data_IF_320835135929
#
_entry.id   IF_320835135929
#
_cell.length_a   1.000
_cell.length_b   1.000
_cell.length_c   1.000
_cell.angle_alpha   90.00
_cell.angle_beta   90.00
_cell.angle_gamma   90.00
#
_symmetry.space_group_name_H-M   'P 1'
#
loop_
_entity.id
_entity.type
_entity.pdbx_description
1 polymer ?
#
# COMPACT_ATOMS: atom_id res chain seq x y z
N UNK A 1 -1.19 3.49 -9.59
CA UNK A 1 -1.87 2.87 -10.45
C UNK A 1 -1.81 1.06 -10.23
N UNK A 2 -2.86 0.47 -10.32
CA UNK A 2 -3.13 -0.56 -10.11
C UNK A 2 -4.13 -1.48 -11.00
N UNK A 3 -3.52 -3.18 -11.32
CA UNK A 3 -4.61 -3.87 -12.77
C UNK A 3 -5.19 -4.82 -11.29
N UNK A 4 -6.66 -4.92 -11.60
CA UNK A 4 -7.26 -5.94 -10.69
C UNK A 4 -6.88 -7.27 -11.86
N UNK A 5 -6.91 -8.35 -10.49
CA UNK A 5 -5.94 -9.36 -10.96
C UNK A 5 -7.08 -10.26 -11.97
N UNK A 6 -8.51 -10.18 -12.57
CA UNK A 6 -8.90 -10.52 -13.54
C UNK A 6 -8.65 -9.68 -14.48
N UNK A 7 -7.77 -8.56 -14.45
CA UNK A 7 -7.32 -7.99 -15.80
C UNK A 7 -8.61 -7.29 -16.47
N UNK A 8 -9.66 -6.68 -15.99
CA UNK A 8 -10.81 -6.22 -15.93
C UNK A 8 -10.68 -4.82 -16.24
N UNK A 9 -9.78 -4.45 -15.24
CA UNK A 9 -9.80 -3.15 -14.96
C UNK A 9 -8.63 -2.24 -14.47
N UNK A 10 -8.16 -1.00 -14.91
CA UNK A 10 -7.19 -0.60 -14.14
C UNK A 10 -7.31 0.89 -13.62
N UNK A 11 -6.86 0.78 -12.25
CA UNK A 11 -7.26 2.14 -11.31
C UNK A 11 -6.06 3.07 -11.13
N UNK A 12 -6.02 3.96 -11.68
CA UNK A 12 -5.09 5.38 -11.13
C UNK A 12 -5.58 6.70 -10.64
N UNK A 13 -5.12 6.58 -9.20
CA UNK A 13 -5.16 7.43 -8.48
C UNK A 13 -4.63 8.99 -8.97
N UNK A 14 -5.57 9.55 -8.76
CA UNK A 14 -5.36 11.09 -9.33
C UNK A 14 -4.93 12.42 -7.61
N UNK A 15 -3.71 12.15 -7.71
CA UNK A 15 -3.20 13.10 -7.21
C UNK A 15 -3.78 15.04 -6.69
N UNK A 16 -3.76 15.63 -7.78
CA UNK A 16 -4.50 16.57 -7.73
C UNK A 16 -5.98 16.35 -7.97
N UNK A 17 -6.19 15.69 -8.52
CA UNK A 17 -7.94 16.07 -9.15
C UNK A 17 -8.52 15.29 -7.97
N UNK A 18 -8.29 14.61 -6.61
CA UNK A 18 -8.99 14.14 -5.38
C UNK A 18 -9.56 12.76 -6.41
N UNK A 19 -9.35 12.38 -7.24
CA UNK A 19 -10.43 11.16 -7.64
C UNK A 19 -9.44 9.68 -7.72
N UNK A 20 -9.78 8.61 -8.03
CA UNK A 20 -9.63 7.72 -8.87
C UNK A 20 -10.24 7.76 -9.80
N UNK A 21 -9.73 7.13 -11.44
CA UNK A 21 -9.79 6.66 -12.66
C UNK A 21 -9.98 5.23 -13.10
N UNK A 22 -11.27 4.61 -13.37
CA UNK A 22 -11.10 3.28 -13.64
C UNK A 22 -11.09 3.22 -15.07
N UNK A 23 -10.20 2.15 -15.09
CA UNK A 23 -10.40 1.95 -17.05
C UNK A 23 -10.63 0.52 -17.57
N UNK A 24 -11.42 1.09 -18.38
CA UNK A 24 -11.73 -0.93 -19.01
C UNK A 24 -10.79 -1.54 -19.31
N UNK A 25 -10.39 -2.34 -19.47
CA UNK A 25 -8.58 -2.74 -20.58
C UNK A 25 -9.74 -3.15 -21.36
N UNK A 26 -10.31 -3.84 -21.84
CA UNK A 26 -11.49 -4.58 -23.03
C UNK A 26 -11.42 -3.37 -23.61
N UNK A 27 -12.55 -2.20 -22.78
CA UNK A 27 -12.85 -1.30 -24.20
C UNK A 27 -11.98 -0.15 -24.26
N UNK A 28 -10.65 -0.25 -23.12
CA UNK A 28 -9.64 1.03 -23.95
C UNK A 28 -10.23 2.46 -23.29
N UNK A 29 -10.69 2.79 -22.48
CA UNK A 29 -12.01 3.55 -22.16
C UNK A 29 -12.21 3.71 -20.60
N UNK A 30 -12.09 5.17 -20.34
CA UNK A 30 -12.79 5.38 -18.92
C UNK A 30 -13.90 5.26 -18.55
N UNK A 31 -14.02 3.55 -17.95
CA UNK A 31 -15.64 4.05 -17.40
C UNK A 31 -15.92 4.31 -16.43
N UNK A 32 -15.09 4.85 -15.00
CA UNK A 32 -15.39 5.49 -13.95
C UNK A 32 -14.45 6.85 -14.14
N UNK A 33 -15.07 7.80 -12.80
CA UNK A 33 -14.17 8.28 -11.71
C UNK A 33 -14.77 8.69 -10.75
N UNK A 34 -14.03 8.31 -10.12
CA UNK A 34 -15.00 8.13 -8.26
C UNK A 34 -14.04 9.39 -7.92
N UNK A 35 -15.13 10.47 -7.16
CA UNK A 35 -14.03 11.21 -5.91
C UNK A 35 -13.93 10.50 -4.68
N UNK A 36 -12.64 10.56 -4.02
CA UNK A 36 -12.02 10.43 -2.98
C UNK A 36 -11.74 11.44 -1.91
N UNK A 37 -10.69 11.76 -1.59
CA UNK A 37 -10.27 13.37 -0.78
C UNK A 37 -9.08 13.49 -1.39
N UNK A 38 -8.52 14.36 -0.69
CA UNK A 38 -7.22 15.37 -0.43
C UNK A 38 -6.00 13.80 -1.17
N UNK A 39 -5.20 13.95 -2.32
CA UNK A 39 -4.35 13.29 -2.33
C UNK A 39 -4.11 11.87 -2.99
N UNK A 40 -5.03 11.04 -3.23
CA UNK A 40 -5.19 9.59 -3.26
C UNK A 40 -4.00 9.31 -4.10
N UNK A 41 -3.60 8.44 -3.01
CA UNK A 41 -2.01 7.42 -3.10
C UNK A 41 -2.16 5.77 -3.33
N UNK A 42 -1.28 5.29 -2.57
CA UNK A 42 -1.66 3.89 -2.90
C UNK A 42 -3.15 3.31 -3.03
N UNK A 43 -2.98 2.13 -3.58
CA UNK A 43 -4.17 1.02 -4.55
C UNK A 43 -3.55 -0.28 -4.30
N UNK A 44 -4.85 -1.18 -3.62
CA UNK A 44 -4.81 -2.39 -3.33
C UNK A 44 -6.07 -3.20 -3.84
N UNK A 45 -5.99 -3.92 -4.75
CA UNK A 45 -7.15 -4.45 -5.10
C UNK A 45 -6.94 -5.95 -4.98
N UNK A 46 -8.16 -6.80 -4.03
CA UNK A 46 -8.65 -7.78 -3.33
C UNK A 46 -8.00 -8.66 -4.74
N UNK A 47 -7.71 -9.81 -4.31
CA UNK A 47 -7.52 -10.95 -5.04
C UNK A 47 -8.77 -11.47 -5.96
N UNK A 48 -9.84 -11.63 -5.19
CA UNK A 48 -10.93 -11.73 -6.87
C UNK A 48 -11.47 -10.73 -7.05
N UNK A 49 -10.58 -10.06 -7.39
CA UNK A 49 -11.28 -8.40 -8.36
C UNK A 49 -12.44 -7.93 -7.78
N UNK A 50 -13.24 -8.17 -6.73
CA UNK A 50 -14.01 -7.43 -5.72
C UNK A 50 -13.91 -6.33 -5.22
N UNK A 51 -12.75 -6.07 -5.01
CA UNK A 51 -12.41 -4.87 -4.04
C UNK A 51 -11.58 -3.86 -4.58
N UNK A 52 -11.06 -2.38 -3.97
CA UNK A 52 -10.16 -1.47 -4.14
C UNK A 52 -10.11 -1.02 -3.01
N UNK A 53 -8.80 -0.90 -2.13
CA UNK A 53 -8.45 0.11 -1.27
C UNK A 53 -7.74 1.35 -2.07
N UNK A 54 -8.34 2.28 -1.71
CA UNK A 54 -7.41 3.85 -2.16
C UNK A 54 -7.16 4.44 -0.74
N UNK A 55 -5.84 4.72 -0.51
CA UNK A 55 -5.85 5.35 0.63
C UNK A 55 -5.27 7.34 -0.16
N UNK A 56 -6.41 7.82 1.39
CA UNK A 56 -6.44 9.26 1.30
C UNK A 56 -5.63 10.11 1.92
N UNK A 57 -4.28 10.49 1.15
CA UNK A 57 -3.50 10.74 2.16
C UNK A 57 -3.76 12.40 2.55
N UNK A 58 -4.22 13.08 2.12
CA UNK A 58 -4.59 14.39 2.92
C UNK A 58 -5.42 14.19 3.72
N UNK A 59 -6.21 13.03 4.11
CA UNK A 59 -6.53 12.51 5.38
C UNK A 59 -6.42 11.52 5.76
N UNK A 60 -7.82 10.80 6.58
CA UNK A 60 -7.39 10.07 7.76
C UNK A 60 -7.78 8.23 7.02
N UNK A 61 -8.39 7.95 6.04
CA UNK A 61 -9.17 6.75 5.45
C UNK A 61 -8.34 6.48 4.06
N UNK A 62 -8.75 4.52 4.58
CA UNK A 62 -8.77 3.74 3.22
C UNK A 62 -10.35 4.47 2.59
N UNK A 63 -10.18 4.30 1.37
CA UNK A 63 -11.48 4.64 0.25
C UNK A 63 -11.48 2.33 0.17
N UNK A 64 -12.84 1.88 0.29
CA UNK A 64 -12.93 1.09 -0.24
C UNK A 64 -14.03 0.83 -1.21
N UNK A 65 -13.88 0.56 -2.49
CA UNK A 65 -14.28 0.71 -3.39
C UNK A 65 -15.20 -0.55 -4.04
N UNK A 66 -16.41 -0.71 -4.46
CA UNK A 66 -16.81 -2.30 -4.97
C UNK A 66 -16.10 -2.36 -6.73
N UNK A 67 -16.50 -3.32 -7.28
CA UNK A 67 -15.69 -2.93 -8.52
C UNK A 67 -16.65 -3.73 -9.41
N UNK A 68 -18.16 -3.91 -8.89
CA UNK A 68 -19.17 -4.44 -9.36
C UNK A 68 -20.15 -3.30 -9.69
N UNK A 69 -20.45 -2.08 -8.39
CA UNK A 69 -21.00 -1.39 -8.48
C UNK A 69 -20.36 -0.06 -8.35
N UNK A 70 -19.14 0.09 -8.43
CA UNK A 70 -18.45 1.34 -7.89
C UNK A 70 -18.86 1.99 -7.01
N UNK A 71 -19.79 1.65 -5.73
CA UNK A 71 -19.92 2.10 -4.42
C UNK A 71 -18.72 2.35 -3.51
N UNK A 72 -19.08 3.37 -2.67
CA UNK A 72 -17.74 3.53 -1.54
C UNK A 72 -17.85 3.01 -0.33
N UNK A 73 -17.42 2.48 0.68
CA UNK A 73 -17.11 2.65 2.13
C UNK A 73 -16.09 2.91 2.56
N UNK A 74 -16.20 4.17 3.81
CA UNK A 74 -14.53 4.29 4.73
C UNK A 74 -13.68 3.21 5.71
N UNK A 75 -12.42 3.29 5.41
CA UNK A 75 -12.18 2.59 6.42
C UNK A 75 -11.76 3.29 7.22
N UNK A 76 -11.75 3.96 8.63
CA UNK A 76 -10.47 5.01 9.42
C UNK A 76 -9.69 4.52 9.78
N UNK A 77 -8.38 4.67 8.69
CA UNK A 77 -7.16 3.78 8.86
C UNK A 77 -5.95 4.41 9.73
N UNK A 78 -5.98 5.46 9.55
CA UNK A 78 -5.36 7.07 10.40
C UNK A 78 -5.20 7.76 9.62
N UNK A 79 -4.23 9.19 10.17
CA UNK A 79 -3.49 9.84 9.64
C UNK A 79 -2.97 9.88 8.35
N UNK A 80 -2.61 10.41 7.10
CA UNK A 80 -2.23 10.53 6.80
C UNK A 80 -1.66 9.15 5.59
N UNK A 81 -2.63 8.46 5.28
CA UNK A 81 -1.91 6.95 5.24
C UNK A 81 -1.53 7.49 3.64
N UNK A 82 -0.50 6.14 2.98
CA UNK A 82 -0.21 6.62 2.03
C UNK A 82 0.34 5.40 1.09
N UNK A 83 0.76 4.51 1.22
CA UNK A 83 1.05 2.94 0.59
C UNK A 83 0.14 1.95 1.11
N UNK A 84 -0.49 1.25 0.54
CA UNK A 84 -1.59 -0.27 1.15
C UNK A 84 -1.34 -1.29 0.77
N UNK A 85 -1.29 -2.26 1.30
CA UNK A 85 -1.22 -3.50 0.52
C UNK A 85 -2.29 -4.71 1.57
N UNK A 86 -2.94 -5.66 1.28
CA UNK A 86 -3.50 -6.61 1.42
C UNK A 86 -2.77 -7.88 1.87
N UNK A 87 -3.33 -8.33 3.25
CA UNK A 87 -2.51 -9.80 2.97
C UNK A 87 -2.92 -10.83 2.24
N UNK A 88 -2.21 -11.91 2.07
CA UNK A 88 -2.34 -13.12 0.87
C UNK A 88 -3.91 -13.85 1.16
N UNK A 89 -4.13 -13.87 2.71
CA UNK A 89 -5.64 -14.24 2.74
C UNK A 89 -6.69 -13.33 2.86
N UNK A 90 -6.44 -12.02 2.35
CA UNK A 90 -7.14 -10.64 2.05
C UNK A 90 -8.08 -10.71 3.28
N UNK A 91 -7.55 -11.14 4.54
CA UNK A 91 -8.53 -10.94 5.80
C UNK A 91 -7.75 -9.81 6.69
N UNK A 92 -6.49 -8.63 6.05
CA UNK A 92 -6.27 -7.70 6.65
C UNK A 92 -5.71 -6.76 5.80
N UNK A 93 -5.27 -5.47 5.79
CA UNK A 93 -5.07 -4.86 4.89
C UNK A 93 -4.05 -3.77 6.01
N UNK A 94 -2.48 -3.64 5.79
CA UNK A 94 -1.60 -2.72 5.98
C UNK A 94 -1.45 -1.33 5.21
N UNK A 95 -1.14 -0.78 6.05
CA UNK A 95 -1.18 0.71 5.67
C UNK A 95 -0.16 1.28 6.12
N UNK A 96 0.82 2.44 5.31
CA UNK A 96 1.70 3.04 5.91
C UNK A 96 0.95 5.12 6.42
N UNK A 97 1.09 4.90 7.84
CA UNK A 97 0.83 6.84 8.21
C UNK A 97 1.82 7.64 7.94
N UNK A 98 2.14 7.90 6.81
CA UNK A 98 3.30 8.37 6.43
C UNK A 98 4.29 9.22 7.22
N UNK A 99 3.03 10.75 7.43
CA UNK A 99 3.46 11.54 8.51
C UNK A 99 3.70 10.78 10.19
N UNK A 100 3.26 10.19 10.50
CA UNK A 100 3.31 9.69 12.01
C UNK A 100 4.86 8.55 12.01
N UNK A 101 5.13 8.19 10.87
CA UNK A 101 6.49 7.34 10.47
C UNK A 101 6.27 5.42 11.29
N UNK A 102 4.48 5.26 10.84
CA UNK A 102 4.39 3.61 11.23
C UNK A 102 3.44 3.70 10.09
N UNK A 103 3.40 1.93 10.49
CA UNK A 103 3.03 0.75 9.75
C UNK A 103 1.28 1.08 10.57
N UNK A 104 0.21 0.55 10.18
CA UNK A 104 -1.38 0.43 10.80
C UNK A 104 -1.55 -1.14 10.20
N UNK A 105 -2.04 -2.43 10.98
CA UNK A 105 -2.52 -3.41 10.58
C UNK A 105 -4.03 -3.58 10.79
N UNK A 106 -4.97 -3.62 9.79
CA UNK A 106 -6.43 -3.35 10.35
C UNK A 106 -7.12 -4.76 9.49
N UNK A 107 -7.82 -5.38 10.44
CA UNK A 107 -8.80 -7.03 10.81
C UNK A 107 -9.61 -6.17 9.80
N UNK A 108 -10.32 -6.74 8.20
CA UNK A 108 -11.16 -6.06 7.24
C UNK A 108 -12.48 -7.15 7.85
N UNK A 109 -12.73 -8.37 8.39
CA UNK A 109 -13.37 -9.14 8.54
C UNK A 109 -14.21 -8.51 9.69
N UNK A 110 -13.27 -8.36 11.18
CA UNK A 110 -13.62 -7.74 12.33
C UNK A 110 -13.54 -5.96 12.24
N UNK A 111 -13.68 -5.46 11.05
CA UNK A 111 -13.97 -4.39 10.68
C UNK A 111 -13.19 -3.39 11.84
N UNK A 112 -11.84 -3.66 12.33
CA UNK A 112 -11.29 -3.11 13.58
C UNK A 112 -9.48 -3.09 13.10
N UNK A 113 -8.82 -1.76 13.98
CA UNK A 113 -7.48 -1.53 14.06
C UNK A 113 -6.87 -2.91 14.58
N UNK A 114 -5.77 -3.70 14.48
CA UNK A 114 -5.38 -4.77 15.07
C UNK A 114 -3.92 -4.33 15.76
N UNK A 115 -3.02 -3.40 15.32
CA UNK A 115 -1.88 -2.71 15.73
C UNK A 115 -1.03 -1.43 14.70
N UNK A 116 -0.23 -1.09 15.65
CA UNK A 116 0.52 -0.26 14.46
C UNK A 116 2.13 -0.15 15.63
N UNK A 117 3.06 -0.24 14.48
CA UNK A 117 4.36 -0.06 15.08
C UNK A 117 5.00 0.96 14.24
N UNK A 118 5.97 1.74 14.94
CA UNK A 118 6.78 2.32 14.60
C UNK A 118 8.31 1.77 13.58
N UNK A 119 7.88 2.70 12.38
CA UNK A 119 9.24 2.50 11.18
C UNK A 119 10.25 2.94 10.97
N UNK A 120 10.04 3.90 10.88
CA UNK A 120 11.18 5.77 10.66
C UNK A 120 10.14 6.29 10.15
N UNK A 121 11.33 7.59 10.11
CA UNK A 121 11.08 8.82 9.41
C UNK A 121 9.76 8.86 8.21
N UNK A 122 8.68 9.55 8.23
CA UNK A 122 8.16 9.35 6.85
C UNK A 122 8.18 7.65 6.01
N UNK A 123 7.52 6.95 6.92
CA UNK A 123 7.45 5.86 6.53
C UNK A 123 6.29 5.67 5.30
N UNK A 124 6.66 5.42 3.97
CA UNK A 124 6.09 6.09 2.92
C UNK A 124 5.48 4.37 2.02
N UNK A 125 5.78 3.66 1.59
CA UNK A 125 5.98 2.50 0.52
C UNK A 125 6.11 1.65 1.73
N UNK A 126 5.47 0.44 1.07
CA UNK A 126 5.65 -1.05 1.64
C UNK A 126 5.09 -2.30 0.49
N UNK A 127 5.60 -2.92 0.79
CA UNK A 127 5.50 -4.37 0.10
C UNK A 127 5.33 -5.24 1.20
N UNK A 128 4.49 -6.72 0.62
CA UNK A 128 4.57 -8.01 1.43
C UNK A 128 5.38 -9.00 0.92
N UNK A 129 5.60 -9.89 2.35
CA UNK A 129 6.10 -11.12 1.47
C UNK A 129 4.70 -12.39 0.90
N UNK A 130 5.20 -13.17 -0.25
CA UNK A 130 4.35 -14.12 -0.70
C UNK A 130 3.63 -14.75 0.45
N UNK A 131 3.77 -15.16 1.54
CA UNK A 131 3.87 -15.96 2.43
C UNK A 131 2.76 -15.14 3.54
N UNK A 132 3.10 -13.64 3.66
CA UNK A 132 2.18 -12.92 4.30
C UNK A 132 3.42 -12.60 5.59
N UNK A 133 4.16 -12.88 6.04
CA UNK A 133 4.91 -13.12 7.50
C UNK A 133 5.45 -12.14 7.32
N UNK A 134 6.07 -10.85 6.37
CA UNK A 134 6.92 -9.84 6.91
C UNK A 134 6.18 -8.44 5.86
N UNK A 135 6.40 -7.29 6.14
CA UNK A 135 6.32 -6.32 5.52
C UNK A 135 7.13 -5.84 5.45
N UNK A 136 8.00 -4.96 4.25
CA UNK A 136 9.04 -4.05 4.07
C UNK A 136 8.89 -2.60 4.05
N UNK A 137 9.44 -1.85 4.24
CA UNK A 137 8.72 -0.53 4.55
C UNK A 137 10.13 0.53 4.63
N UNK A 138 9.62 1.54 3.32
CA UNK A 138 10.60 2.27 3.24
C UNK A 138 10.78 3.81 4.12
N UNK A 139 11.86 4.16 5.00
CA UNK A 139 11.40 5.43 5.73
C UNK A 139 11.87 6.24 5.05
N UNK A 140 11.54 7.26 4.42
CA UNK A 140 11.79 8.15 3.48
C UNK A 140 12.89 9.44 4.06
N UNK A 141 12.61 9.88 4.91
CA UNK A 141 13.61 10.56 5.66
C UNK A 141 14.63 10.32 6.76
N UNK A 142 14.25 8.26 6.99
CA UNK A 142 15.27 7.92 7.70
C UNK A 142 16.56 7.41 7.11
N UNK A 143 16.17 7.41 5.62
CA UNK A 143 17.58 6.70 4.73
C UNK A 143 17.80 5.01 5.35
N UNK A 144 16.38 4.49 5.15
CA UNK A 144 16.42 3.25 5.99
C UNK A 144 15.17 2.45 5.20
N UNK A 145 15.44 1.28 5.64
CA UNK A 145 13.99 -0.04 5.00
C UNK A 145 13.89 -0.47 6.31
N UNK A 146 12.60 -1.14 6.90
CA UNK A 146 12.50 -1.81 8.05
C UNK A 146 11.87 -3.71 7.52
N UNK A 147 12.23 -4.08 8.05
CA UNK A 147 10.92 -5.53 8.24
C UNK A 147 10.10 -5.52 9.42
N UNK A 148 9.00 -5.88 9.09
CA UNK A 148 8.49 -6.05 10.29
C UNK A 148 7.31 -7.08 10.00
N UNK A 149 7.28 -7.96 11.04
CA UNK A 149 6.73 -9.19 11.28
C UNK A 149 5.08 -8.80 11.45
N UNK A 150 4.48 -9.76 10.71
CA UNK A 150 3.04 -9.72 10.62
C UNK A 150 2.14 -9.94 11.69
N UNK A 151 2.76 -10.86 12.46
CA UNK A 151 1.86 -12.00 13.72
C UNK A 151 1.37 -10.73 14.49
N UNK A 152 2.14 -10.23 14.86
CA UNK A 152 2.79 -9.39 16.21
C UNK A 152 2.91 -7.84 15.88
N UNK A 153 3.08 -7.34 14.55
CA UNK A 153 3.53 -6.25 14.45
C UNK A 153 4.77 -5.79 14.82
N UNK A 154 5.63 -6.49 14.74
CA UNK A 154 7.29 -5.87 15.45
C UNK A 154 7.93 -5.22 14.03
N UNK A 155 8.82 -4.71 14.41
CA UNK A 155 10.12 -4.18 13.53
C UNK A 155 11.39 -5.57 14.05
N UNK A 156 11.10 -6.02 13.10
CA UNK A 156 12.44 -7.36 13.32
C UNK A 156 14.16 -6.86 12.39
N UNK A 157 13.78 -6.01 12.16
CA UNK A 157 15.09 -5.27 11.09
C UNK A 157 14.87 -4.18 10.33
N UNK A 158 16.24 -3.50 10.87
CA UNK A 158 16.42 -2.12 10.18
C UNK A 158 17.49 -2.01 9.33
N UNK A 159 17.59 -1.40 8.32
CA UNK A 159 19.11 -1.32 7.29
C UNK A 159 18.83 0.02 6.43
N UNK A 160 20.21 0.59 6.87
CA UNK A 160 20.38 1.28 5.83
C UNK A 160 20.48 1.76 5.00
N UNK A 161 19.73 2.39 3.78
CA UNK A 161 19.48 1.83 2.02
C UNK A 161 20.73 3.53 1.80
N UNK A 162 19.83 3.97 0.53
CA UNK A 162 20.35 5.27 -0.47
C UNK A 162 19.26 6.23 0.61
N UNK A 163 19.93 7.47 0.23
CA UNK A 163 19.08 8.58 0.66
C UNK A 163 17.98 8.50 0.06
N UNK A 164 16.57 9.02 0.91
CA UNK A 164 15.85 9.58 0.18
C UNK A 164 14.82 7.78 -0.46
N UNK A 165 14.74 6.46 0.19
CA UNK A 165 14.33 5.61 -1.02
C UNK A 165 12.32 5.70 -0.88
N UNK A 166 12.56 5.46 -1.87
CA UNK A 166 10.92 5.57 -2.28
C UNK A 166 10.21 4.51 -2.79
N UNK A 167 10.53 4.09 -4.14
CA UNK A 167 9.73 2.47 -4.24
C UNK A 167 10.34 1.32 -3.42
N UNK A 168 9.36 0.22 -3.26
CA UNK A 168 9.86 -0.66 -2.51
C UNK A 168 8.72 -2.07 -3.33
N UNK A 169 9.25 -3.01 -3.63
CA UNK A 169 8.63 -4.30 -3.97
C UNK A 169 9.20 -5.55 -3.24
N UNK A 170 8.38 -6.53 -2.87
CA UNK A 170 9.18 -8.06 -3.34
C UNK A 170 9.11 -8.97 -4.53
N UNK A 171 10.04 -9.69 -4.37
CA UNK A 171 10.13 -10.39 -5.71
C UNK A 171 9.89 -12.17 -4.99
N UNK A 172 8.63 -12.71 -4.73
CA UNK A 172 8.73 -13.93 -4.23
C UNK A 172 9.76 -14.86 -4.91
N UNK A 173 10.14 -15.28 -6.14
CA UNK A 173 10.58 -16.41 -6.96
C UNK A 173 11.82 -16.50 -6.30
N UNK A 174 12.57 -15.11 -6.56
CA UNK A 174 13.65 -15.21 -5.22
C UNK A 174 14.15 -14.66 -4.21
N UNK A 175 13.28 -14.30 -3.71
CA UNK A 175 12.81 -13.86 -1.99
C UNK A 175 13.64 -12.44 -2.07
N UNK A 176 13.69 -11.70 -2.78
CA UNK A 176 14.59 -10.40 -3.04
C UNK A 176 13.86 -8.91 -2.65
N UNK A 177 14.16 -8.17 -1.98
CA UNK A 177 13.48 -6.60 -1.59
C UNK A 177 14.31 -5.89 -2.16
N UNK A 178 13.01 -5.32 -3.79
CA UNK A 178 13.46 -4.12 -4.82
C UNK A 178 13.55 -2.71 -4.03
N UNK A 179 14.66 -2.09 -4.03
CA UNK A 179 14.40 -0.52 -3.78
C UNK A 179 14.74 0.94 -4.54
N UNK A 180 14.03 1.65 -4.84
CA UNK A 180 14.10 2.66 -5.58
C UNK A 180 14.66 3.72 -4.75
N UNK A 181 15.79 4.53 -5.75
CA UNK A 181 16.49 5.82 -4.54
C UNK A 181 16.33 6.75 -5.57
N UNK A 182 16.36 7.75 -5.21
CA UNK A 182 16.37 9.03 -6.23
C UNK A 182 17.77 9.69 -6.38
N UNK A 183 18.58 9.04 -5.89
CA UNK A 183 19.95 8.55 -6.59
C UNK A 183 19.93 8.02 -8.18
N UNK A 184 18.63 7.43 -8.54
CA UNK A 184 19.12 6.87 -9.87
C UNK A 184 19.64 5.25 -9.38
N UNK A 185 19.58 4.70 -8.36
CA UNK A 185 20.08 3.46 -8.52
C UNK A 185 18.94 2.51 -8.00
N UNK A 186 18.85 1.47 -8.06
CA UNK A 186 17.87 0.32 -7.78
C UNK A 186 18.86 -0.54 -6.46
N UNK A 187 18.43 -0.45 -4.99
CA UNK A 187 18.86 -1.50 -4.14
C UNK A 187 18.48 -3.01 -4.17
N UNK A 188 18.95 -4.24 -3.71
CA UNK A 188 18.33 -5.32 -3.74
C UNK A 188 19.04 -5.92 -2.50
N UNK A 189 18.05 -6.33 -2.07
CA UNK A 189 18.35 -6.91 -0.44
C UNK A 189 17.86 -8.54 -0.41
N UNK A 190 18.79 -9.33 -0.30
CA UNK A 190 18.51 -10.79 0.01
C UNK A 190 17.79 -10.86 1.16
N UNK A 191 16.97 -11.64 1.36
CA UNK A 191 15.49 -11.73 2.62
C UNK A 191 16.39 -13.60 3.40
N UNK A 192 17.47 -14.06 2.86
CA UNK A 192 17.61 -15.41 3.50
C UNK A 192 18.48 -15.10 4.70
#
# INVERSE_FOLDING_TARGET
MQVTPDNKYILVSNWCGYTVTVISVAKQKVVRTIKLGRYPRGIAVSEDSSKAYVAEMGGTNLHVIDLMDFSQTLIPIGSNPRAVVLSPDGTRVYATLNAAGKVIAWDLIKKKPIKTVATGKAARSLAISTDGTALFVVNFFGSTISKVRTSDMKVIQTIKTCKEPIGITYDGPTDRTWVACYDGSIKVFDNN
#
